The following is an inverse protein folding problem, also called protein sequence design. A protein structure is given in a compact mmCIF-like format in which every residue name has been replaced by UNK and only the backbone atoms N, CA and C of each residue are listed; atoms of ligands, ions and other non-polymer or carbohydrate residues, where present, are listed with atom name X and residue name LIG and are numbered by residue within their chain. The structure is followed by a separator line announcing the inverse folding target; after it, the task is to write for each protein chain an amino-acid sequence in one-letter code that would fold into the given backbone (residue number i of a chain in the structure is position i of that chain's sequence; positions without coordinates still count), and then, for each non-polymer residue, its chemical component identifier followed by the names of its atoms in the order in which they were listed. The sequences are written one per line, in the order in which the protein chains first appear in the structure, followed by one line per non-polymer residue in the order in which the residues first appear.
data_IF_521737650846
#
_entry.id   IF_521737650846
#
_cell.length_a   1.000
_cell.length_b   1.000
_cell.length_c   1.000
_cell.angle_alpha   90.00
_cell.angle_beta   90.00
_cell.angle_gamma   90.00
#
_symmetry.space_group_name_H-M   'P 1'
#
loop_
_entity.id
_entity.type
_entity.pdbx_description
1 polymer ?
#
# COMPACT_ATOMS: atom_id res chain seq x y z
N UNK A 1 -28.18 -61.63 -5.38
CA UNK A 1 -28.30 -62.47 -4.15
C UNK A 1 -26.66 -61.65 -3.13
N UNK A 2 -27.33 -61.88 -2.32
CA UNK A 2 -27.76 -61.43 -1.11
C UNK A 2 -27.37 -60.47 -0.35
N UNK A 3 -28.38 -59.25 0.38
CA UNK A 3 -29.21 -59.31 1.12
C UNK A 3 -29.34 -59.91 2.58
N UNK A 4 -29.68 -60.10 3.66
CA UNK A 4 -29.62 -59.45 4.84
C UNK A 4 -28.40 -58.34 5.66
N UNK A 5 -28.93 -57.46 5.95
CA UNK A 5 -30.00 -56.72 6.72
C UNK A 5 -31.24 -57.32 8.30
N UNK A 6 -31.35 -56.31 9.19
CA UNK A 6 -31.39 -56.08 10.38
C UNK A 6 -31.25 -54.58 10.89
N UNK A 7 -32.50 -53.72 11.15
CA UNK A 7 -34.05 -54.31 11.89
C UNK A 7 -33.84 -54.72 13.30
N UNK A 8 -34.56 -54.03 14.47
CA UNK A 8 -35.50 -52.61 14.02
C UNK A 8 -35.58 -51.83 15.69
N UNK A 9 -35.69 -50.87 16.08
CA UNK A 9 -36.33 -50.01 16.98
C UNK A 9 -35.87 -48.74 17.32
N UNK A 10 -36.82 -47.66 17.02
CA UNK A 10 -38.03 -46.56 17.46
C UNK A 10 -37.77 -46.40 18.86
N UNK A 11 -37.96 -45.20 19.24
CA UNK A 11 -38.64 -44.00 19.55
C UNK A 11 -38.46 -42.83 20.25
N UNK A 12 -38.83 -41.61 19.53
CA UNK A 12 -39.66 -41.05 20.08
C UNK A 12 -39.60 -40.25 21.34
N UNK A 13 -39.07 -39.23 21.42
CA UNK A 13 -39.02 -38.13 22.42
C UNK A 13 -38.40 -36.83 21.87
N UNK A 14 -39.90 -35.67 21.87
CA UNK A 14 -39.58 -34.32 21.69
C UNK A 14 -39.52 -33.78 23.20
N UNK A 15 -38.96 -32.91 23.45
CA UNK A 15 -39.12 -31.76 24.24
C UNK A 15 -38.69 -30.64 23.84
N UNK A 16 -39.64 -29.07 24.42
CA UNK A 16 -39.90 -27.85 23.67
C UNK A 16 -39.50 -27.05 25.37
N UNK A 17 -38.47 -26.59 25.50
CA UNK A 17 -38.60 -25.87 26.81
C UNK A 17 -39.01 -24.50 27.27
N UNK A 18 -39.69 -24.55 27.63
CA UNK A 18 -40.70 -23.40 28.01
C UNK A 18 -39.93 -22.22 28.03
N UNK A 19 -40.54 -21.03 27.72
CA UNK A 19 -40.31 -19.82 27.90
C UNK A 19 -41.04 -18.81 28.93
N UNK A 20 -40.54 -18.68 30.25
CA UNK A 20 -41.31 -17.57 30.66
C UNK A 20 -40.36 -16.34 31.32
N UNK A 21 -40.94 -15.01 30.83
CA UNK A 21 -41.81 -14.94 31.29
C UNK A 21 -43.16 -13.84 30.52
N UNK A 22 -44.19 -13.63 30.64
CA UNK A 22 -44.91 -12.24 30.24
C UNK A 22 -45.59 -11.48 31.56
N UNK A 23 -45.04 -10.17 31.59
CA UNK A 23 -45.95 -9.64 32.28
C UNK A 23 -46.39 -8.57 31.66
N UNK A 24 -47.47 -7.52 31.99
CA UNK A 24 -47.83 -6.45 30.95
C UNK A 24 -47.93 -4.96 31.62
N UNK A 25 -47.48 -3.96 30.92
CA UNK A 25 -48.02 -2.69 31.07
C UNK A 25 -48.80 -2.22 29.61
N UNK A 26 -49.78 -1.45 29.71
CA UNK A 26 -50.52 -1.07 28.61
C UNK A 26 -50.67 0.17 28.69
N UNK A 27 -49.72 0.74 28.54
CA UNK A 27 -49.15 2.54 27.70
C UNK A 27 -48.42 3.18 27.36
N UNK A 28 -48.30 3.41 26.33
CA UNK A 28 -47.40 4.52 25.71
C UNK A 28 -48.14 4.92 24.05
N UNK A 29 -48.87 6.19 24.34
CA UNK A 29 -49.06 6.74 22.85
C UNK A 29 -48.14 6.66 21.61
N UNK A 30 -49.01 6.34 20.26
CA UNK A 30 -48.30 6.47 19.02
C UNK A 30 -48.55 7.80 18.80
N UNK A 31 -47.37 8.43 19.45
CA UNK A 31 -47.24 10.06 18.78
C UNK A 31 -46.08 9.37 17.98
N UNK A 32 -46.73 9.96 16.17
CA UNK A 32 -45.76 10.13 15.53
C UNK A 32 -45.10 11.11 15.83
N UNK A 33 -43.35 11.28 16.00
CA UNK A 33 -42.94 12.61 15.70
C UNK A 33 -42.12 13.12 14.81
N UNK A 34 -43.09 13.44 14.36
CA UNK A 34 -43.10 14.49 12.51
C UNK A 34 -41.55 15.42 12.79
N UNK A 35 -40.19 14.78 12.79
CA UNK A 35 -38.96 15.88 12.55
C UNK A 35 -38.73 16.99 12.02
N UNK A 36 -39.72 17.97 12.15
CA UNK A 36 -39.46 19.32 11.43
C UNK A 36 -38.01 19.75 11.46
N UNK A 37 -37.04 19.21 11.38
CA UNK A 37 -35.36 19.41 11.00
C UNK A 37 -35.69 21.00 10.13
N UNK A 38 -35.53 22.10 10.71
CA UNK A 38 -34.97 23.02 10.37
C UNK A 38 -34.03 23.32 9.30
N UNK A 39 -34.13 23.80 8.25
CA UNK A 39 -32.48 23.69 7.45
C UNK A 39 -31.76 24.23 7.95
N UNK A 40 -30.99 23.56 8.86
CA UNK A 40 -29.41 24.54 9.23
C UNK A 40 -28.90 25.20 7.91
N UNK A 41 -28.89 26.55 7.73
CA UNK A 41 -28.06 27.48 7.18
C UNK A 41 -26.90 27.16 7.27
N UNK A 42 -25.82 26.33 7.16
CA UNK A 42 -24.59 25.87 7.31
C UNK A 42 -23.88 27.10 6.53
N UNK A 43 -23.08 28.25 7.43
CA UNK A 43 -22.27 29.06 6.74
C UNK A 43 -20.96 28.34 6.22
N UNK A 44 -21.05 27.51 5.22
CA UNK A 44 -20.21 26.25 4.96
C UNK A 44 -19.00 26.81 3.88
N UNK A 45 -19.29 27.54 3.29
CA UNK A 45 -18.46 28.18 2.44
C UNK A 45 -17.26 28.28 2.81
N UNK A 46 -17.25 29.03 3.79
CA UNK A 46 -15.75 29.74 4.60
C UNK A 46 -15.09 28.56 4.90
N UNK A 47 -15.66 27.69 5.16
CA UNK A 47 -15.09 26.02 5.34
C UNK A 47 -14.77 25.01 4.77
N UNK A 48 -15.21 25.31 3.18
CA UNK A 48 -14.75 24.41 1.99
C UNK A 48 -13.59 25.55 1.49
N UNK A 49 -13.65 26.46 1.36
CA UNK A 49 -12.44 27.79 0.54
C UNK A 49 -11.24 27.64 1.72
N UNK A 50 -11.08 26.78 2.22
CA UNK A 50 -10.06 26.47 2.85
C UNK A 50 -8.93 25.21 2.20
N UNK A 51 -7.57 25.95 1.99
CA UNK A 51 -7.05 25.01 0.92
C UNK A 51 -6.44 23.79 2.02
N UNK A 52 -7.37 22.74 2.38
CA UNK A 52 -6.64 21.75 3.40
C UNK A 52 -5.68 21.17 2.11
N UNK A 53 -4.00 20.89 2.72
CA UNK A 53 -2.96 19.77 1.74
C UNK A 53 -3.45 18.73 1.92
N UNK A 54 -3.39 17.91 0.65
CA UNK A 54 -3.98 16.84 0.01
C UNK A 54 -3.61 15.67 0.92
N UNK A 55 -4.07 14.79 0.90
CA UNK A 55 -3.89 13.59 1.69
C UNK A 55 -2.42 12.72 1.39
N UNK A 56 -1.95 13.24 0.53
CA UNK A 56 -0.18 12.90 0.14
C UNK A 56 0.16 14.05 0.93
N UNK A 57 0.12 14.92 0.91
CA UNK A 57 1.40 16.03 1.60
C UNK A 57 1.30 16.50 3.00
N UNK A 58 -0.07 16.02 3.48
CA UNK A 58 -0.55 15.80 4.67
C UNK A 58 0.08 14.69 5.26
N UNK A 59 0.70 13.45 4.97
CA UNK A 59 1.27 12.25 5.55
C UNK A 59 2.00 11.71 5.10
N UNK A 60 2.68 12.13 3.68
CA UNK A 60 4.10 11.88 3.03
C UNK A 60 5.38 12.88 2.46
N UNK A 61 6.45 12.91 3.11
CA UNK A 61 7.46 13.71 2.59
C UNK A 61 7.98 13.11 1.42
N UNK A 62 8.16 13.99 0.39
CA UNK A 62 9.12 13.65 -0.54
C UNK A 62 10.64 14.04 -1.08
N UNK A 63 11.08 12.63 -1.01
CA UNK A 63 12.43 12.56 -0.85
C UNK A 63 13.31 12.19 -2.12
N UNK A 64 13.90 12.96 -3.25
CA UNK A 64 14.81 12.72 -4.10
C UNK A 64 16.31 11.84 -4.55
N UNK A 65 16.20 10.63 -4.64
CA UNK A 65 17.28 9.77 -4.32
C UNK A 65 17.75 9.80 -6.39
N UNK A 66 19.09 10.79 -6.57
CA UNK A 66 19.51 10.75 -7.75
C UNK A 66 20.72 9.62 -8.16
N UNK A 67 20.78 8.97 -9.27
CA UNK A 67 21.43 8.47 -9.81
C UNK A 67 21.98 7.47 -9.33
N UNK A 68 20.72 6.32 -8.50
CA UNK A 68 21.02 5.35 -7.13
C UNK A 68 21.67 4.19 -7.70
N UNK A 69 22.41 4.34 -9.08
CA UNK A 69 23.33 3.36 -9.83
C UNK A 69 23.87 3.84 -10.89
N UNK A 70 23.53 4.89 -11.97
CA UNK A 70 23.23 5.07 -12.91
C UNK A 70 22.81 6.41 -13.29
N UNK A 71 23.86 7.82 -14.00
CA UNK A 71 23.13 8.80 -14.02
C UNK A 71 21.69 8.92 -14.32
N UNK A 72 21.24 9.55 -13.77
CA UNK A 72 19.70 9.70 -14.07
C UNK A 72 18.84 8.33 -13.81
N UNK A 73 19.21 7.56 -13.47
CA UNK A 73 18.39 6.53 -12.41
C UNK A 73 18.04 7.42 -11.09
N UNK A 74 17.24 7.55 -11.33
CA UNK A 74 15.99 8.84 -10.31
C UNK A 74 15.27 8.52 -9.24
N UNK A 75 14.81 8.23 -8.44
CA UNK A 75 13.82 8.04 -7.85
C UNK A 75 13.42 9.14 -6.55
N UNK A 76 11.79 8.86 -6.46
CA UNK A 76 10.93 9.58 -5.51
C UNK A 76 10.82 9.09 -4.73
N UNK A 77 10.97 8.75 -2.79
CA UNK A 77 10.36 8.13 -2.50
C UNK A 77 9.38 9.20 -1.32
N UNK A 78 8.51 8.75 -1.03
CA UNK A 78 7.14 9.03 -0.25
C UNK A 78 7.43 8.15 0.91
N UNK A 79 7.71 9.37 2.07
CA UNK A 79 7.92 9.03 3.11
C UNK A 79 6.92 9.02 3.95
N UNK A 80 5.95 8.03 4.22
CA UNK A 80 4.93 8.65 5.26
C UNK A 80 5.84 8.93 6.81
N UNK A 81 4.71 9.45 7.50
CA UNK A 81 4.67 10.09 9.62
C UNK A 81 5.09 8.58 10.12
N UNK A 82 4.85 7.34 9.61
CA UNK A 82 5.24 5.91 10.04
C UNK A 82 6.65 5.40 9.83
N UNK A 83 7.49 5.91 9.61
CA UNK A 83 8.95 5.49 8.60
C UNK A 83 8.35 4.72 7.65
N UNK A 84 7.36 4.33 6.98
CA UNK A 84 7.03 3.22 6.03
C UNK A 84 7.14 4.28 4.54
N UNK A 85 8.23 3.75 3.21
CA UNK A 85 8.94 4.33 2.44
C UNK A 85 8.00 3.51 0.94
N UNK A 86 7.05 4.62 0.36
CA UNK A 86 6.98 4.26 -1.08
C UNK A 86 7.94 4.85 -2.17
N UNK A 87 8.49 3.95 -2.90
CA UNK A 87 9.60 3.34 -3.94
C UNK A 87 8.81 4.23 -5.39
N UNK A 88 8.88 5.10 -5.75
CA UNK A 88 8.19 5.52 -6.86
C UNK A 88 9.49 6.32 -7.79
N UNK A 89 9.00 6.60 -9.32
CA UNK A 89 10.30 7.02 -10.07
C UNK A 89 10.13 8.52 -10.50
N UNK A 90 10.98 9.35 -10.21
CA UNK A 90 11.02 10.61 -10.34
C UNK A 90 11.10 11.25 -11.98
N UNK A 91 10.59 12.76 -11.91
CA UNK A 91 9.93 13.08 -13.39
C UNK A 91 11.49 12.86 -14.13
N UNK A 92 12.67 13.20 -13.55
CA UNK A 92 14.02 13.01 -14.73
C UNK A 92 14.77 11.10 -15.02
N UNK A 93 13.55 10.46 -14.12
CA UNK A 93 14.23 9.16 -14.18
C UNK A 93 14.12 8.67 -15.73
N UNK A 94 15.28 8.04 -16.28
CA UNK A 94 15.20 7.72 -17.97
C UNK A 94 14.22 6.96 -18.59
N UNK A 95 13.70 6.15 -17.69
CA UNK A 95 12.38 5.82 -18.53
C UNK A 95 11.16 6.11 -18.49
N UNK A 96 10.67 7.35 -17.57
CA UNK A 96 9.80 8.25 -17.16
C UNK A 96 9.97 9.44 -18.02
N UNK A 97 11.24 10.47 -18.40
CA UNK A 97 11.63 10.88 -18.99
C UNK A 97 11.74 10.89 -20.83
N UNK A 98 11.68 9.38 -20.67
CA UNK A 98 12.11 9.11 -22.28
C UNK A 98 10.24 8.76 -22.47
N UNK A 99 9.90 8.88 -23.81
CA UNK A 99 8.55 8.32 -24.78
C UNK A 99 8.22 6.85 -24.55
N UNK A 100 9.00 5.99 -24.12
CA UNK A 100 8.91 4.97 -24.43
C UNK A 100 8.05 4.11 -23.62
N UNK A 101 6.84 2.92 -24.28
CA UNK A 101 5.76 2.85 -23.86
C UNK A 101 6.56 1.25 -23.16
N UNK A 102 5.67 1.38 -21.96
CA UNK A 102 6.38 0.12 -20.92
C UNK A 102 5.26 -0.74 -21.37
N UNK A 103 5.76 -2.22 -21.65
CA UNK A 103 4.73 -3.13 -22.15
C UNK A 103 5.01 -4.64 -20.99
N UNK A 104 6.14 -4.52 -20.47
CA UNK A 104 6.20 -5.36 -19.15
C UNK A 104 6.65 -5.04 -18.37
N UNK A 105 6.14 -5.18 -16.87
CA UNK A 105 6.72 -5.36 -15.48
C UNK A 105 6.86 -6.83 -14.94
N UNK A 106 8.26 -7.20 -14.82
CA UNK A 106 8.38 -8.91 -14.36
C UNK A 106 9.20 -8.39 -12.72
N UNK A 107 9.07 -8.96 -11.93
CA UNK A 107 9.18 -9.02 -10.50
C UNK A 107 10.26 -9.77 -10.60
N UNK A 108 10.05 -11.10 -11.44
CA UNK A 108 11.49 -12.25 -11.30
C UNK A 108 12.63 -11.52 -11.33
N UNK A 109 13.60 -11.06 -10.30
CA UNK A 109 15.20 -10.90 -10.56
C UNK A 109 16.16 -11.59 -10.94
N UNK A 110 15.97 -12.87 -10.21
CA UNK A 110 16.75 -13.87 -10.54
C UNK A 110 15.99 -15.55 -10.41
N UNK A 111 16.73 -16.49 -10.30
CA UNK A 111 16.13 -17.78 -10.44
C UNK A 111 15.82 -18.33 -8.62
N UNK A 112 16.16 -17.74 -7.88
CA UNK A 112 16.16 -17.83 -6.74
C UNK A 112 15.47 -15.86 -5.85
N UNK A 113 15.17 -15.06 -6.31
CA UNK A 113 14.58 -14.05 -6.14
C UNK A 113 13.50 -13.44 -7.12
N UNK A 114 12.07 -13.60 -6.26
CA UNK A 114 10.70 -13.08 -7.27
C UNK A 114 10.63 -11.81 -5.97
N UNK A 115 9.89 -11.03 -6.41
CA UNK A 115 9.90 -9.46 -5.13
C UNK A 115 8.00 -10.35 -5.09
N UNK A 116 8.03 -10.70 -6.16
CA UNK A 116 6.31 -11.19 -5.49
C UNK A 116 6.07 -12.04 -4.20
N UNK A 117 6.91 -13.34 -4.14
CA UNK A 117 6.96 -14.25 -3.21
C UNK A 117 7.57 -13.37 -1.85
N UNK A 118 6.94 -12.61 -1.26
CA UNK A 118 7.34 -12.18 -0.08
C UNK A 118 6.90 -12.01 1.45
N UNK A 119 7.47 -13.44 1.90
CA UNK A 119 6.84 -14.24 3.06
C UNK A 119 7.21 -13.52 4.18
N UNK A 120 6.48 -12.04 4.10
CA UNK A 120 6.58 -11.42 5.58
C UNK A 120 5.67 -11.93 6.62
N UNK A 121 5.93 -12.04 7.96
CA UNK A 121 5.23 -12.64 8.91
C UNK A 121 5.50 -12.07 10.21
N UNK A 122 4.43 -11.75 11.15
CA UNK A 122 4.45 -11.31 12.34
C UNK A 122 5.06 -9.67 12.59
N UNK A 123 5.24 -9.21 14.28
CA UNK A 123 4.85 -7.87 14.22
C UNK A 123 6.28 -7.35 13.73
N UNK A 124 7.58 -8.11 13.69
CA UNK A 124 8.83 -7.66 13.30
C UNK A 124 9.12 -7.84 11.71
N UNK A 125 8.19 -7.74 10.90
CA UNK A 125 7.88 -8.66 9.60
C UNK A 125 9.16 -9.52 9.44
N UNK A 126 9.20 -10.72 9.71
CA UNK A 126 10.50 -11.60 9.57
C UNK A 126 9.91 -12.46 8.59
N UNK A 127 10.98 -12.53 7.89
CA UNK A 127 10.91 -13.71 6.40
C UNK A 127 10.54 -12.40 4.93
N UNK A 128 10.28 -10.98 5.63
CA UNK A 128 10.70 -9.89 4.26
C UNK A 128 11.74 -10.27 4.11
N UNK A 129 11.50 -9.96 2.84
CA UNK A 129 13.19 -10.12 1.95
C UNK A 129 13.67 -8.35 2.04
N UNK A 130 15.54 -8.90 2.37
CA UNK A 130 15.96 -7.54 2.72
C UNK A 130 16.17 -6.73 1.49
N UNK A 131 16.32 -5.27 1.11
CA UNK A 131 16.66 -4.74 0.17
C UNK A 131 18.00 -3.86 1.01
N UNK A 132 19.15 -3.48 -0.15
CA UNK A 132 19.97 -2.16 -0.37
C UNK A 132 19.33 -1.10 -1.28
N UNK A 133 20.11 -0.17 -1.45
CA UNK A 133 20.06 1.04 -1.99
C UNK A 133 19.89 0.82 -3.85
N UNK A 134 20.79 -0.34 -4.05
CA UNK A 134 20.85 -0.45 -5.73
C UNK A 134 20.17 -2.05 -5.64
N UNK A 135 19.34 -2.50 -4.60
CA UNK A 135 18.24 -3.61 -5.11
C UNK A 135 17.70 -3.24 -6.11
N UNK A 136 17.58 -4.27 -6.94
CA UNK A 136 16.16 -4.04 -8.21
C UNK A 136 15.21 -4.74 -7.45
N UNK A 137 14.24 -4.13 -7.64
CA UNK A 137 12.62 -4.84 -7.31
C UNK A 137 12.32 -4.80 -8.42
N UNK A 138 12.16 -4.64 -9.73
CA UNK A 138 11.69 -5.24 -11.09
C UNK A 138 12.15 -4.72 -12.60
N UNK A 139 11.91 -5.52 -13.43
CA UNK A 139 12.61 -4.93 -14.33
C UNK A 139 11.40 -5.04 -15.40
N UNK A 140 11.47 -3.48 -16.10
CA UNK A 140 10.56 -2.96 -17.15
C UNK A 140 10.86 -3.15 -18.62
N UNK A 141 10.42 -4.00 -19.57
CA UNK A 141 10.80 -4.15 -20.76
C UNK A 141 9.95 -2.95 -21.34
N UNK A 142 10.10 -1.97 -22.33
CA UNK A 142 9.30 -1.62 -23.23
C UNK A 142 9.39 -1.95 -24.68
N UNK A 143 8.37 -1.66 -25.08
CA UNK A 143 7.45 -1.88 -26.98
C UNK A 143 9.07 -1.96 -27.55
N UNK A 144 10.19 -1.05 -27.98
CA UNK A 144 11.18 -1.22 -28.34
C UNK A 144 12.04 -2.19 -27.19
N UNK A 145 12.05 -2.85 -26.95
CA UNK A 145 12.80 -4.05 -26.83
C UNK A 145 13.46 -3.61 -25.77
N UNK A 146 13.44 -2.43 -25.44
CA UNK A 146 14.74 -1.19 -24.20
C UNK A 146 14.14 -2.25 -22.79
N UNK A 147 14.91 -3.18 -22.07
CA UNK A 147 14.83 -3.62 -20.52
C UNK A 147 15.24 -2.57 -19.60
N UNK A 148 14.90 -1.90 -18.78
CA UNK A 148 15.19 -0.82 -17.65
C UNK A 148 15.41 -1.39 -16.22
N UNK A 149 15.98 -1.54 -15.14
CA UNK A 149 16.04 -2.51 -14.11
C UNK A 149 15.86 -1.26 -12.96
N UNK A 150 15.37 -1.31 -12.25
CA UNK A 150 14.33 0.00 -11.64
C UNK A 150 14.80 -0.87 -10.19
N UNK A 151 15.87 0.09 -9.25
CA UNK A 151 16.16 0.16 -8.02
C UNK A 151 15.45 0.22 -7.29
N UNK A 152 15.84 0.10 -5.33
CA UNK A 152 14.85 0.07 -4.85
C UNK A 152 15.22 2.00 -3.65
N UNK A 153 15.98 2.09 -4.00
CA UNK A 153 16.75 3.21 -3.57
C UNK A 153 16.89 3.80 -2.23
N UNK A 154 16.17 2.86 -1.34
CA UNK A 154 16.46 2.87 0.37
C UNK A 154 16.49 1.28 0.75
N UNK A 155 17.16 1.35 1.73
CA UNK A 155 18.02 -0.27 1.91
C UNK A 155 17.20 -0.32 3.25
N UNK A 156 16.37 -1.28 3.07
CA UNK A 156 15.14 -2.36 3.96
C UNK A 156 14.21 -3.18 3.73
N UNK A 157 13.50 -3.48 4.59
CA UNK A 157 12.28 -4.90 4.54
C UNK A 157 11.56 -4.27 3.35
N UNK A 158 11.72 -5.48 2.04
CA UNK A 158 10.40 -4.95 1.28
C UNK A 158 9.22 -5.60 2.11
N UNK A 159 7.88 -4.49 2.34
CA UNK A 159 6.67 -4.95 2.55
C UNK A 159 5.38 -4.96 1.17
N UNK A 160 5.42 -4.88 0.31
CA UNK A 160 5.00 -5.45 -0.52
C UNK A 160 5.83 -4.84 -2.21
N UNK A 161 5.09 -5.41 -3.02
CA UNK A 161 5.16 -4.90 -4.12
C UNK A 161 3.83 -4.08 -5.15
N UNK A 162 3.82 -3.06 -5.77
CA UNK A 162 2.52 -2.81 -6.72
C UNK A 162 2.07 -4.17 -7.82
N UNK A 163 1.68 -5.00 -7.51
CA UNK A 163 1.36 -5.82 -8.58
C UNK A 163 0.68 -5.54 -9.54
N UNK A 164 -0.09 -4.59 -9.45
CA UNK A 164 -0.80 -4.14 -10.58
C UNK A 164 -0.57 -3.72 -11.66
N UNK A 165 0.93 -3.31 -11.54
CA UNK A 165 2.11 -3.16 -12.68
C UNK A 165 2.21 -4.46 -13.70
N UNK A 166 1.79 -5.18 -13.28
CA UNK A 166 1.57 -6.36 -14.22
C UNK A 166 0.97 -6.76 -15.46
N UNK A 167 -0.42 -5.98 -14.68
CA UNK A 167 -1.69 -5.99 -15.63
C UNK A 167 -1.09 -4.80 -16.61
N UNK A 168 -0.88 -3.53 -15.67
CA UNK A 168 -1.25 -2.09 -16.43
C UNK A 168 0.49 -1.40 -15.91
N UNK A 169 1.48 -2.35 -17.46
CA UNK A 169 2.62 -1.58 -17.32
C UNK A 169 3.22 -0.02 -17.39
N UNK A 170 2.15 0.51 -18.34
CA UNK A 170 2.47 1.93 -18.29
C UNK A 170 2.32 3.03 -17.01
N UNK A 171 1.39 2.21 -15.96
CA UNK A 171 1.27 2.77 -14.80
C UNK A 171 2.45 3.00 -13.50
N UNK A 172 3.28 2.29 -14.11
CA UNK A 172 5.27 2.28 -13.24
C UNK A 172 5.54 3.31 -13.65
N UNK A 173 5.41 4.62 -14.51
CA UNK A 173 5.66 6.26 -14.29
C UNK A 173 4.59 6.87 -13.52
N UNK A 174 3.53 6.68 -13.71
CA UNK A 174 3.11 7.32 -12.58
C UNK A 174 2.69 6.52 -11.08
N UNK A 175 2.66 5.37 -11.12
CA UNK A 175 1.99 4.77 -9.57
C UNK A 175 3.53 4.47 -9.05
N UNK A 176 3.46 3.78 -7.51
CA UNK A 176 4.47 3.14 -6.35
C UNK A 176 5.00 2.04 -7.01
N UNK A 177 5.88 1.77 -6.90
CA UNK A 177 6.62 0.23 -7.29
C UNK A 177 6.76 -0.94 -6.04
N UNK A 178 6.86 -0.50 -4.84
CA UNK A 178 7.01 -1.03 -3.99
C UNK A 178 6.76 -0.50 -2.52
N UNK A 179 6.36 -0.96 -1.29
CA UNK A 179 6.49 0.00 0.39
C UNK A 179 7.72 -0.67 0.48
N UNK A 180 8.51 0.08 1.18
CA UNK A 180 9.64 -0.60 2.04
C UNK A 180 9.50 0.37 3.60
N UNK A 181 10.24 -0.63 4.48
CA UNK A 181 10.19 -0.76 5.99
C UNK A 181 11.28 -0.30 6.19
N UNK A 182 12.49 0.79 6.41
CA UNK A 182 13.88 0.84 6.40
C UNK A 182 14.65 0.48 8.11
N UNK A 183 15.33 0.22 8.56
CA UNK A 183 15.89 -0.10 9.97
C UNK A 183 15.86 1.73 10.13
N UNK A 184 15.65 1.39 11.86
CA UNK A 184 15.49 3.15 12.41
C UNK A 184 16.83 3.81 12.08
N UNK A 185 17.92 3.37 12.28
CA UNK A 185 19.40 4.17 11.59
C UNK A 185 19.48 4.26 10.19
N UNK A 186 18.71 3.29 9.29
CA UNK A 186 19.25 3.85 8.05
C UNK A 186 17.63 4.85 7.43
N UNK A 187 16.62 5.06 8.21
CA UNK A 187 15.53 6.13 8.15
C UNK A 187 16.74 7.70 8.80
N UNK A 188 17.32 7.52 10.18
CA UNK A 188 17.83 8.26 10.55
C UNK A 188 18.88 9.09 9.62
N UNK A 189 19.95 8.06 8.88
CA UNK A 189 20.72 8.35 7.91
C UNK A 189 19.68 9.07 6.53
N UNK A 190 19.24 8.30 6.45
CA UNK A 190 17.82 8.74 4.96
C UNK A 190 17.13 10.19 5.31
N UNK A 191 16.76 10.59 6.58
CA UNK A 191 16.43 11.37 7.13
C UNK A 191 16.82 13.23 6.74
N UNK A 192 18.48 12.88 6.80
CA UNK A 192 19.92 14.19 7.11
C UNK A 192 19.49 15.23 5.74
N UNK A 193 18.56 15.78 5.97
CA UNK A 193 18.24 17.08 4.28
C UNK A 193 19.98 17.69 4.65
N UNK A 194 20.34 17.61 3.66
CA UNK A 194 21.61 18.30 2.99
C UNK A 194 20.70 19.58 2.23
N UNK A 195 20.54 20.36 3.11
CA UNK A 195 20.19 22.32 3.04
C UNK A 195 21.44 22.82 2.40
N UNK A 196 21.41 22.55 0.75
CA UNK A 196 22.30 23.62 0.11
C UNK A 196 21.51 24.73 0.54
N UNK A 197 22.30 26.32 0.35
CA UNK A 197 21.78 27.38 0.85
C UNK A 197 20.91 27.69 -0.69
N UNK A 198 20.84 27.34 -1.41
CA UNK A 198 20.01 27.49 -2.83
C UNK A 198 18.56 26.73 -2.37
N UNK A 199 17.97 26.62 -1.26
CA UNK A 199 16.72 25.49 -0.97
C UNK A 199 16.33 24.39 -1.28
N UNK A 200 17.56 23.76 -2.95
CA UNK A 200 16.66 22.14 -3.39
C UNK A 200 17.21 21.22 -2.41
N UNK A 201 16.98 20.10 -2.36
CA UNK A 201 16.71 18.72 -1.48
C UNK A 201 17.85 18.23 -1.75
N UNK A 202 18.94 17.81 -1.31
CA UNK A 202 19.68 16.63 -1.71
C UNK A 202 19.55 15.22 -0.98
N UNK A 203 19.60 14.23 -1.61
CA UNK A 203 19.29 13.12 -0.54
C UNK A 203 19.96 11.90 -0.93
N UNK A 204 21.33 12.07 -0.19
CA UNK A 204 22.51 10.86 -0.20
C UNK A 204 22.19 9.48 -0.05
N UNK A 205 22.09 9.08 -0.97
CA UNK A 205 22.07 7.46 -0.72
C UNK A 205 23.24 6.99 -0.54
N UNK A 206 23.29 6.51 0.99
CA UNK A 206 24.82 5.32 0.86
C UNK A 206 25.37 4.30 0.10
N UNK A 207 26.39 3.97 -0.45
CA UNK A 207 26.75 3.01 -1.58
C UNK A 207 27.20 1.80 -0.49
#
# INVERSE_FOLDING_TARGET
MKEENIIIAMETGGHVDPNPDKDIDKNRDTAECENKVAPIAIESKALLDQDYPDFVEKYFSRHYCNGVKDEGDDYCVLVHSNRVCLVTLADTHKLKASDKIPVKVDFQISDKINRGDNAMTGKGKRGAQQLQNNSILCHVTCEDGTTYSIHAAVAGKLLAINQDLVQTPEAVKKSYIAIVLPSIPTFESFQIPLKNDDGFYDVVCDD
#
